data_IF_544016036929
#
_entry.id   IF_544016036929
#
_cell.length_a   1.000
_cell.length_b   1.000
_cell.length_c   1.000
_cell.angle_alpha   90.00
_cell.angle_beta   90.00
_cell.angle_gamma   90.00
#
_symmetry.space_group_name_H-M   'P 1'
#
loop_
_entity.id
_entity.type
_entity.pdbx_description
1 polymer ?
#
# COMPACT_ATOMS: atom_id res chain seq x y z
N UNK A 1 19.83 1.66 4.07
CA UNK A 1 19.26 2.69 3.72
C UNK A 1 17.79 2.33 4.54
N UNK A 2 17.53 2.91 5.60
CA UNK A 2 15.86 1.93 6.08
C UNK A 2 14.83 2.63 5.18
N UNK A 3 13.58 1.38 4.81
CA UNK A 3 12.55 1.88 4.44
C UNK A 3 11.70 2.69 5.15
N UNK A 4 11.26 4.02 4.66
CA UNK A 4 10.64 5.15 4.85
C UNK A 4 9.46 4.23 6.12
N UNK A 5 9.08 5.04 7.16
CA UNK A 5 7.83 4.62 7.48
C UNK A 5 7.18 4.59 6.75
N UNK A 6 5.26 4.04 7.02
CA UNK A 6 4.38 4.21 6.36
C UNK A 6 3.91 4.72 7.32
N UNK A 7 3.74 6.42 6.49
CA UNK A 7 2.56 7.02 7.47
C UNK A 7 1.55 7.90 6.27
N UNK A 8 0.71 8.22 7.01
CA UNK A 8 -0.81 8.24 6.14
C UNK A 8 -0.25 9.16 5.20
N UNK A 9 0.58 10.42 5.11
CA UNK A 9 1.05 11.68 4.18
C UNK A 9 1.93 10.61 3.48
N UNK A 10 2.34 9.65 3.47
CA UNK A 10 3.52 9.12 2.64
C UNK A 10 2.15 8.31 2.32
N UNK A 11 1.00 7.36 2.41
CA UNK A 11 0.44 7.06 1.90
C UNK A 11 -0.41 7.98 1.06
N UNK A 12 -0.64 9.11 0.68
CA UNK A 12 -1.59 10.03 0.15
C UNK A 12 -0.62 10.68 -1.22
N UNK A 13 0.84 11.02 -1.19
CA UNK A 13 1.77 11.24 -1.88
C UNK A 13 1.82 10.39 -2.79
N UNK A 14 2.73 8.91 -2.33
CA UNK A 14 2.29 7.90 -3.23
C UNK A 14 1.12 7.11 -4.13
N UNK A 15 0.28 7.55 -3.83
CA UNK A 15 -1.58 7.22 -4.37
C UNK A 15 -1.26 8.23 -5.23
N UNK A 16 -1.05 9.59 -5.22
CA UNK A 16 -1.06 10.65 -6.09
C UNK A 16 0.15 10.35 -7.67
N UNK A 17 1.12 10.17 -6.95
CA UNK A 17 1.90 9.49 -7.65
C UNK A 17 1.74 8.66 -8.92
N UNK A 18 0.97 7.60 -8.34
CA UNK A 18 0.13 6.47 -9.63
C UNK A 18 -0.71 6.71 -10.14
N UNK A 19 -1.37 7.79 -10.13
CA UNK A 19 -2.23 8.54 -10.57
C UNK A 19 -3.94 8.56 -9.88
N UNK A 20 -3.72 8.37 -8.70
CA UNK A 20 -5.20 8.89 -7.87
C UNK A 20 -5.49 9.91 -7.92
N UNK A 21 -6.44 10.43 -7.58
CA UNK A 21 -6.73 12.12 -7.70
C UNK A 21 -7.49 11.99 -6.23
N UNK A 22 -7.57 13.67 -5.61
CA UNK A 22 -8.36 13.57 -4.44
C UNK A 22 -9.50 13.54 -4.66
N UNK A 23 -10.43 13.38 -5.84
CA UNK A 23 -11.58 13.04 -5.90
C UNK A 23 -11.81 11.07 -5.77
N UNK A 24 -10.76 10.64 -6.01
CA UNK A 24 -10.56 8.95 -5.45
C UNK A 24 -10.84 8.89 -4.21
N UNK A 25 -10.22 9.87 -3.23
CA UNK A 25 -10.24 9.50 -1.71
C UNK A 25 -11.32 9.98 -1.50
N UNK A 26 -12.26 10.46 -2.02
CA UNK A 26 -13.94 10.73 -1.42
C UNK A 26 -14.49 9.58 -1.66
N UNK A 27 -14.30 8.94 -2.71
CA UNK A 27 -15.35 7.86 -3.48
C UNK A 27 -14.86 6.61 -2.85
N UNK A 28 -13.40 6.36 -2.74
CA UNK A 28 -12.66 5.13 -2.34
C UNK A 28 -12.44 4.93 -0.74
N UNK A 29 -12.39 3.39 -0.23
CA UNK A 29 -12.50 3.26 1.43
C UNK A 29 -10.28 2.92 1.03
N UNK A 30 -10.16 3.75 2.11
CA UNK A 30 -8.09 3.31 2.47
C UNK A 30 -8.05 1.80 1.93
N UNK A 31 -9.00 1.08 2.52
CA UNK A 31 -8.27 -0.69 1.84
C UNK A 31 -8.44 -0.80 0.42
N UNK A 32 -9.65 0.19 -0.56
CA UNK A 32 -9.37 -0.39 -2.18
C UNK A 32 -8.19 1.25 -2.42
N UNK A 33 -7.77 1.58 -1.70
CA UNK A 33 -6.65 2.59 -2.14
C UNK A 33 -5.40 2.07 -1.93
N UNK A 34 -5.15 1.03 -0.74
CA UNK A 34 -4.00 0.38 -0.53
C UNK A 34 -4.31 -0.87 -1.68
N UNK A 35 -5.00 -1.40 -2.03
CA UNK A 35 -4.94 -2.59 -3.03
C UNK A 35 -5.04 -2.47 -4.40
N UNK A 36 -5.65 -0.46 -4.45
CA UNK A 36 -4.95 -0.52 -6.10
C UNK A 36 -3.24 -0.23 -6.43
N UNK A 37 -2.48 0.53 -4.86
CA UNK A 37 -1.36 0.48 -4.81
C UNK A 37 -0.30 -0.72 -5.42
N UNK A 38 -1.29 -1.68 -3.93
CA UNK A 38 -0.30 -2.83 -4.18
C UNK A 38 -0.48 -3.43 -5.73
N UNK A 39 -1.56 -3.57 -6.37
CA UNK A 39 -1.90 -4.16 -8.12
C UNK A 39 -0.83 -2.74 -9.27
N UNK A 40 -0.88 -1.64 -8.86
CA UNK A 40 -0.11 -1.06 -9.71
C UNK A 40 1.53 -1.39 -9.56
N UNK A 41 1.74 -1.60 -7.90
CA UNK A 41 3.57 -1.81 -7.79
C UNK A 41 3.63 -3.14 -8.12
N UNK A 42 2.97 -4.57 -8.06
CA UNK A 42 2.86 -5.57 -9.16
C UNK A 42 3.06 -5.49 -10.19
N UNK A 43 2.43 -4.88 -11.21
CA UNK A 43 2.40 -4.43 -12.42
C UNK A 43 3.70 -3.69 -13.35
N UNK A 44 4.10 -2.71 -12.27
CA UNK A 44 5.05 -1.97 -12.62
C UNK A 44 6.64 -2.03 -12.01
N UNK A 45 6.55 -3.27 -11.20
CA UNK A 45 8.37 -3.66 -10.65
C UNK A 45 8.89 -4.16 -11.78
N UNK A 46 10.81 -3.70 -12.13
CA UNK A 46 10.82 -4.90 -13.20
C UNK A 46 11.50 -5.54 -12.40
N UNK A 47 11.63 -6.71 -13.02
CA UNK A 47 11.68 -7.72 -13.14
C UNK A 47 13.16 -8.53 -12.17
N UNK A 48 13.45 -7.45 -11.54
CA UNK A 48 14.82 -7.65 -11.21
C UNK A 48 14.49 -8.46 -9.27
N UNK A 49 13.91 -9.31 -9.38
CA UNK A 49 14.34 -10.46 -8.08
C UNK A 49 13.12 -9.74 -7.40
N UNK A 50 12.00 -10.70 -7.34
CA UNK A 50 10.75 -11.28 -6.72
C UNK A 50 11.34 -11.16 -5.38
N UNK A 51 11.46 -9.93 -4.50
CA UNK A 51 11.20 -10.02 -3.33
C UNK A 51 9.97 -10.78 -3.00
N UNK A 52 10.22 -11.98 -2.12
CA UNK A 52 9.37 -13.07 -2.11
C UNK A 52 8.36 -12.18 -1.72
N UNK A 53 6.57 -12.67 -2.24
CA UNK A 53 5.24 -11.96 -1.91
C UNK A 53 5.21 -12.33 -0.20
N UNK A 54 5.58 -11.30 0.84
CA UNK A 54 5.43 -11.05 1.40
C UNK A 54 4.09 -11.76 2.38
N UNK A 55 4.44 -13.07 3.01
CA UNK A 55 3.35 -14.24 3.24
C UNK A 55 2.54 -13.31 4.17
N UNK A 56 0.73 -13.47 3.68
CA UNK A 56 -0.03 -13.02 3.92
C UNK A 56 -0.63 -13.39 4.75
N UNK A 57 -0.19 -14.09 5.90
CA UNK A 57 -0.59 -14.17 7.34
C UNK A 57 -1.72 -13.51 7.81
N UNK A 58 -3.06 -14.79 8.23
CA UNK A 58 -4.28 -13.35 8.93
C UNK A 58 -3.34 -13.13 9.75
N UNK A 59 -4.32 -11.99 10.26
CA UNK A 59 -4.60 -11.22 11.35
C UNK A 59 -4.13 -11.91 12.61
N UNK A 60 -3.54 -11.36 13.36
CA UNK A 60 -3.85 -11.69 14.84
C UNK A 60 -4.36 -11.10 16.15
N UNK A 61 -4.90 -11.63 16.91
CA UNK A 61 -5.24 -10.79 17.70
C UNK A 61 -4.61 -9.57 18.05
N UNK A 62 -3.02 -9.79 18.64
CA UNK A 62 -2.18 -8.50 18.88
C UNK A 62 -2.03 -7.78 17.59
N UNK A 63 -2.34 -7.84 16.43
CA UNK A 63 -1.70 -6.89 15.51
C UNK A 63 -3.32 -5.98 16.05
N UNK A 64 -4.33 -6.53 15.85
CA UNK A 64 -5.70 -5.65 16.09
C UNK A 64 -5.56 -4.99 17.25
N UNK A 65 -5.11 -5.61 18.72
CA UNK A 65 -4.30 -4.68 20.08
C UNK A 65 -3.38 -3.67 19.47
N UNK A 66 -3.00 -3.62 18.34
CA UNK A 66 -2.02 -2.59 18.25
C UNK A 66 -2.13 -1.88 17.26
N UNK A 67 -3.33 -1.56 16.96
CA UNK A 67 -4.47 -0.37 16.33
C UNK A 67 -5.40 0.57 16.79
#
# INVERSE_FOLDING_TARGET
>A
MAAPALTTETVMLRSLERGLTLRDFEMLTVGMIIDYIVAYNDANMPDSGQAEPVKARPASQQDYDRF
#
